data_IF_933534235985
#
_entry.id   IF_933534235985
#
_cell.length_a   1.000
_cell.length_b   1.000
_cell.length_c   1.000
_cell.angle_alpha   90.00
_cell.angle_beta   90.00
_cell.angle_gamma   90.00
#
_symmetry.space_group_name_H-M   'P 1'
#
loop_
_entity.id
_entity.type
_entity.pdbx_description
1 polymer ?
#
# COMPACT_ATOMS: atom_id res chain seq x y z
N UNK A 1 8.46 7.51 9.35
CA UNK A 1 7.40 8.88 8.61
C UNK A 1 7.15 9.21 9.80
N UNK A 2 6.59 8.98 10.80
CA UNK A 2 5.66 9.18 11.80
C UNK A 2 6.94 10.16 12.91
N UNK A 3 8.45 9.72 13.46
CA UNK A 3 9.54 10.16 13.70
C UNK A 3 9.70 11.34 13.09
N UNK A 4 9.92 11.69 12.05
CA UNK A 4 10.31 12.90 11.19
C UNK A 4 9.17 14.28 11.28
N UNK A 5 7.94 13.61 11.51
CA UNK A 5 6.83 14.72 11.80
C UNK A 5 6.52 14.95 13.02
N UNK A 6 7.19 14.30 13.84
CA UNK A 6 7.60 14.32 15.29
C UNK A 6 8.21 15.26 15.54
N UNK A 7 9.78 15.17 14.63
CA UNK A 7 10.71 16.27 15.13
C UNK A 7 10.10 17.68 14.50
N UNK A 8 9.31 17.94 13.43
CA UNK A 8 8.96 19.07 12.29
C UNK A 8 7.79 19.29 13.51
N UNK A 9 7.07 18.94 14.26
CA UNK A 9 6.05 19.80 15.16
C UNK A 9 6.60 19.74 16.35
N UNK A 10 8.07 19.12 16.94
CA UNK A 10 8.69 19.64 18.07
C UNK A 10 8.51 20.96 19.28
N UNK A 11 8.52 21.68 18.38
CA UNK A 11 8.56 23.25 18.63
C UNK A 11 6.75 23.94 19.57
N UNK A 12 5.60 22.70 18.99
CA UNK A 12 4.41 23.18 19.42
C UNK A 12 4.09 21.87 21.00
N UNK A 13 5.02 21.44 20.84
CA UNK A 13 5.10 20.41 21.99
C UNK A 13 6.25 20.31 23.34
N UNK A 14 6.52 21.32 23.89
CA UNK A 14 7.54 21.95 24.38
C UNK A 14 7.90 21.12 26.23
N UNK A 15 6.53 19.94 26.36
CA UNK A 15 6.35 19.68 27.61
C UNK A 15 6.65 18.04 27.32
N UNK A 16 7.12 17.80 26.36
CA UNK A 16 7.85 16.92 26.13
C UNK A 16 7.43 15.79 24.48
N UNK A 17 8.38 14.85 24.31
CA UNK A 17 7.80 13.98 23.07
C UNK A 17 7.85 12.55 23.66
N UNK A 18 6.72 11.08 23.43
CA UNK A 18 7.09 10.16 24.30
C UNK A 18 6.46 9.58 22.59
N UNK A 19 7.94 8.43 22.65
CA UNK A 19 7.46 7.19 21.57
C UNK A 19 7.33 6.26 22.14
N UNK A 20 6.55 5.27 21.88
CA UNK A 20 6.26 3.91 22.00
C UNK A 20 6.05 3.08 20.74
N UNK A 21 6.66 1.67 20.53
CA UNK A 21 6.20 0.44 19.56
C UNK A 21 5.21 -0.02 20.25
N UNK A 22 4.15 -0.24 19.84
CA UNK A 22 3.12 -0.94 20.08
C UNK A 22 3.14 -2.50 19.54
N UNK A 23 3.90 -2.83 18.76
CA UNK A 23 4.50 -4.17 18.46
C UNK A 23 6.08 -4.30 18.75
N UNK A 24 6.66 -5.18 19.58
CA UNK A 24 8.03 -5.74 19.46
C UNK A 24 8.09 -7.08 18.20
N UNK A 25 8.35 -7.44 17.43
CA UNK A 25 7.98 -8.16 16.23
C UNK A 25 6.66 -8.63 16.29
N UNK A 26 6.67 -10.42 16.37
CA UNK A 26 4.80 -10.33 16.64
C UNK A 26 4.52 -10.45 17.74
N UNK A 27 5.10 -9.78 19.17
CA UNK A 27 4.47 -10.32 20.39
C UNK A 27 3.39 -8.51 20.44
N UNK A 28 2.40 -8.82 20.04
CA UNK A 28 1.47 -7.85 20.97
C UNK A 28 1.64 -7.40 22.46
N UNK A 29 1.64 -5.82 22.73
CA UNK A 29 1.49 -5.22 23.73
C UNK A 29 0.52 -4.69 24.43
N UNK A 30 -0.09 -5.34 25.31
CA UNK A 30 -1.51 -4.56 25.64
C UNK A 30 -1.33 -3.37 26.82
N UNK A 31 -2.13 -2.53 26.53
CA UNK A 31 -2.37 -1.17 26.32
C UNK A 31 -1.91 -0.91 28.11
N UNK A 32 -2.59 -1.51 29.22
CA UNK A 32 -2.30 -1.49 30.43
C UNK A 32 -0.76 -1.52 30.40
N UNK A 33 0.20 -1.92 29.96
CA UNK A 33 1.90 -2.11 30.00
C UNK A 33 2.61 -0.55 29.41
N UNK A 34 1.79 -0.57 28.31
CA UNK A 34 2.47 0.72 27.37
C UNK A 34 2.00 2.03 28.35
N UNK A 35 0.85 1.69 29.09
CA UNK A 35 0.46 2.96 30.08
C UNK A 35 1.73 3.12 31.29
N UNK A 36 1.89 1.81 31.62
CA UNK A 36 2.97 1.71 32.96
C UNK A 36 3.81 2.70 32.05
N UNK A 37 4.49 2.12 30.93
CA UNK A 37 5.64 2.64 30.32
C UNK A 37 5.65 4.47 30.09
N UNK A 38 4.70 4.48 29.73
CA UNK A 38 4.19 6.17 29.40
C UNK A 38 4.39 7.24 30.89
N UNK A 39 4.01 6.51 32.01
CA UNK A 39 3.77 7.24 33.16
C UNK A 39 4.99 7.14 33.84
N UNK A 40 5.62 6.16 33.66
CA UNK A 40 6.96 6.33 34.16
C UNK A 40 8.10 7.24 33.97
N UNK A 41 7.48 7.55 32.18
CA UNK A 41 8.42 8.39 31.57
C UNK A 41 7.74 9.65 31.37
N UNK A 42 6.66 10.03 32.21
CA UNK A 42 5.99 11.14 32.37
C UNK A 42 6.16 11.73 33.90
N UNK A 43 6.79 10.82 34.32
CA UNK A 43 7.63 10.81 36.25
C UNK A 43 6.81 10.39 37.01
N UNK A 44 6.03 9.49 36.49
CA UNK A 44 5.32 8.45 37.61
C UNK A 44 6.61 7.57 38.46
N UNK A 45 6.56 7.85 39.45
CA UNK A 45 7.53 6.91 40.53
C UNK A 45 7.00 5.01 40.46
N UNK A 46 7.81 4.10 40.22
CA UNK A 46 7.29 2.70 39.85
C UNK A 46 6.22 2.45 41.19
N UNK A 47 6.39 2.87 42.48
CA UNK A 47 4.89 2.46 43.57
C UNK A 47 3.90 3.34 43.46
N UNK A 48 3.69 4.65 42.56
CA UNK A 48 2.60 5.35 42.41
C UNK A 48 2.10 4.77 40.62
N UNK A 49 2.57 3.98 40.32
CA UNK A 49 1.77 3.56 39.20
C UNK A 49 1.02 2.68 39.49
N UNK A 50 -0.68 2.97 39.32
CA UNK A 50 -1.93 1.55 39.76
C UNK A 50 -2.01 0.12 38.89
N UNK A 51 -2.45 -0.44 39.92
CA UNK A 51 -2.25 -1.73 39.29
C UNK A 51 -3.63 -2.40 38.51
N UNK A 52 -4.85 -1.46 38.70
CA UNK A 52 -5.90 -1.37 37.77
C UNK A 52 -5.51 -0.37 36.46
N UNK A 53 -6.08 -1.09 35.38
CA UNK A 53 -6.30 -0.37 33.85
C UNK A 53 -6.68 0.71 33.90
N UNK A 54 -8.06 0.69 34.03
CA UNK A 54 -8.87 1.98 34.26
C UNK A 54 -8.29 3.56 35.53
N UNK A 55 -7.17 2.93 36.41
CA UNK A 55 -6.85 3.69 36.84
C UNK A 55 -5.39 4.14 36.36
N UNK A 56 -5.06 3.46 35.59
CA UNK A 56 -3.63 4.29 34.78
C UNK A 56 -4.02 5.06 33.69
N UNK A 57 -5.58 4.45 32.77
CA UNK A 57 -5.90 5.54 32.03
C UNK A 57 -6.44 6.62 32.55
N UNK A 58 -6.82 6.91 33.98
CA UNK A 58 -7.59 7.93 34.20
C UNK A 58 -6.65 8.91 35.06
N UNK A 59 -4.88 8.00 35.76
CA UNK A 59 -4.13 8.93 35.74
C UNK A 59 -2.92 9.56 34.37
N UNK A 60 -3.07 8.92 33.81
CA UNK A 60 -2.21 9.09 32.53
C UNK A 60 -3.11 10.51 31.85
N UNK A 61 -4.44 10.30 31.86
CA UNK A 61 -5.56 11.62 31.09
C UNK A 61 -4.46 12.88 32.00
N UNK A 62 -5.03 12.58 33.55
CA UNK A 62 -4.85 13.98 34.77
C UNK A 62 -3.55 14.23 34.28
N UNK A 63 -2.35 13.38 34.13
CA UNK A 63 -1.12 14.04 33.57
C UNK A 63 -0.95 15.09 32.35
N UNK A 64 -1.89 14.46 31.70
CA UNK A 64 -1.97 15.55 30.05
C UNK A 64 -2.51 16.61 30.08
N UNK A 65 -3.73 16.68 31.06
CA UNK A 65 -5.09 18.05 30.76
C UNK A 65 -4.00 19.05 31.06
N UNK A 66 -3.12 19.07 31.91
CA UNK A 66 -2.22 20.45 31.90
C UNK A 66 -0.44 20.21 30.87
N UNK A 67 -0.67 19.51 30.32
CA UNK A 67 0.80 19.35 29.21
C UNK A 67 0.18 19.48 28.01
N UNK A 68 1.60 19.88 27.20
CA UNK A 68 1.69 19.78 25.76
C UNK A 68 2.38 18.91 24.90
N UNK A 69 2.45 17.57 25.02
CA UNK A 69 3.15 16.27 25.19
C UNK A 69 2.48 15.93 23.76
N UNK A 70 3.68 15.58 22.70
CA UNK A 70 3.14 14.53 21.74
C UNK A 70 3.39 12.90 22.27
N UNK A 71 2.86 12.03 21.99
CA UNK A 71 2.39 10.67 21.40
C UNK A 71 2.80 10.18 20.19
N UNK A 72 3.92 9.30 19.77
CA UNK A 72 3.62 8.67 18.92
C UNK A 72 3.68 7.37 19.20
N UNK A 73 2.87 6.41 18.44
CA UNK A 73 2.66 5.54 18.87
C UNK A 73 2.95 4.13 17.37
N UNK A 74 3.98 3.43 17.48
CA UNK A 74 4.11 2.96 16.21
C UNK A 74 4.11 1.44 16.29
N UNK A 75 3.25 1.01 15.21
CA UNK A 75 2.80 -0.55 14.69
C UNK A 75 1.20 -0.87 15.54
N UNK A 76 0.46 0.32 15.56
CA UNK A 76 -0.90 -0.43 16.52
C UNK A 76 -1.12 -1.35 15.40
N UNK A 77 -1.82 -2.71 16.02
CA UNK A 77 -2.54 -3.56 15.63
C UNK A 77 -3.95 -2.81 15.36
N UNK A 78 -5.09 -2.19 16.34
CA UNK A 78 -6.37 -2.32 16.29
C UNK A 78 -6.75 -0.93 17.54
N UNK A 79 -8.13 -0.63 16.95
CA UNK A 79 -8.40 0.17 18.17
C UNK A 79 -8.93 0.16 19.76
N UNK A 80 -8.83 -1.14 19.95
CA UNK A 80 -8.88 -0.98 21.53
C UNK A 80 -7.48 -1.08 21.60
N UNK A 81 -6.48 -1.51 21.19
CA UNK A 81 -5.12 -1.39 21.60
C UNK A 81 -4.69 0.32 22.22
N UNK A 82 -5.22 0.73 21.11
CA UNK A 82 -4.90 2.56 20.55
C UNK A 82 -5.53 3.00 21.86
N UNK A 83 -7.15 3.10 21.96
CA UNK A 83 -8.22 4.15 22.59
C UNK A 83 -8.14 4.25 24.01
N UNK A 84 -7.06 3.24 24.90
CA UNK A 84 -6.65 4.13 26.34
C UNK A 84 -5.45 4.55 26.50
N UNK A 85 -4.51 5.08 25.03
CA UNK A 85 -3.16 5.67 24.99
C UNK A 85 -3.54 6.78 24.39
N UNK A 86 -4.88 7.61 23.73
CA UNK A 86 -4.78 8.48 23.18
C UNK A 86 -5.09 9.82 24.14
N UNK A 87 -3.99 10.57 23.91
CA UNK A 87 -4.29 12.28 24.90
C UNK A 87 -5.76 12.69 24.85
N UNK A 88 -6.87 12.98 26.00
CA UNK A 88 -8.04 13.54 26.25
C UNK A 88 -8.00 15.20 26.65
N UNK A 89 -6.87 15.75 25.73
CA UNK A 89 -6.78 16.92 26.22
C UNK A 89 -6.19 17.79 24.91
N UNK A 90 -7.19 18.91 24.73
CA UNK A 90 -6.30 19.46 22.94
C UNK A 90 -5.15 20.07 22.93
N UNK A 91 -4.29 19.91 23.99
CA UNK A 91 -3.19 20.42 24.30
C UNK A 91 -1.89 19.34 23.64
N UNK A 92 -2.55 17.84 23.64
CA UNK A 92 -1.56 17.31 23.25
C UNK A 92 -2.44 16.59 22.07
N UNK A 93 -1.07 15.75 21.18
CA UNK A 93 -1.70 14.93 20.18
C UNK A 93 -0.67 13.88 19.97
N UNK A 94 -1.50 13.04 19.20
CA UNK A 94 -1.09 11.71 19.35
C UNK A 94 -0.94 11.10 17.39
N UNK A 95 0.66 10.60 16.94
CA UNK A 95 0.51 10.11 15.51
C UNK A 95 0.50 8.38 15.89
N UNK A 96 0.00 7.90 15.19
CA UNK A 96 -0.86 6.59 15.07
C UNK A 96 -0.21 5.92 14.25
N UNK A 97 0.79 4.73 13.73
CA UNK A 97 1.34 4.09 12.61
C UNK A 97 0.25 3.03 13.06
N UNK A 98 -0.03 2.62 11.66
CA UNK A 98 -1.02 1.13 11.36
C UNK A 98 -0.69 0.70 10.17
N UNK A 99 -0.92 -0.76 9.89
CA UNK A 99 -1.03 -1.56 9.05
C UNK A 99 -2.70 -1.52 8.54
N UNK A 100 -3.58 -1.61 9.58
CA UNK A 100 -5.21 -1.93 9.61
C UNK A 100 -5.62 -0.38 9.75
N UNK A 101 -6.55 0.03 8.77
CA UNK A 101 -7.54 1.34 8.93
C UNK A 101 -8.29 1.51 10.22
N UNK A 102 -7.98 2.21 11.55
CA UNK A 102 -8.55 2.53 12.23
C UNK A 102 -9.72 3.33 12.96
N UNK A 103 -10.98 2.94 11.60
CA UNK A 103 -11.57 4.12 11.21
C UNK A 103 -12.75 4.42 11.98
N UNK A 104 -12.89 3.40 13.33
CA UNK A 104 -13.32 3.73 14.78
C UNK A 104 -13.08 4.66 15.27
N UNK A 105 -11.91 5.29 14.85
CA UNK A 105 -11.07 6.43 16.21
C UNK A 105 -11.54 7.71 15.74
N UNK A 106 -12.50 8.19 16.88
CA UNK A 106 -13.36 9.45 16.14
C UNK A 106 -11.72 10.23 16.40
N UNK A 107 -12.52 11.49 15.78
CA UNK A 107 -11.69 13.12 16.00
C UNK A 107 -10.23 12.81 15.61
N UNK A 108 -9.60 11.67 14.88
CA UNK A 108 -8.48 11.33 14.09
C UNK A 108 -8.35 11.53 12.37
N UNK A 109 -7.20 12.00 11.63
CA UNK A 109 -6.94 12.50 10.18
C UNK A 109 -6.15 11.27 10.00
N UNK A 110 -6.64 10.47 9.24
CA UNK A 110 -6.33 9.35 8.83
C UNK A 110 -5.42 9.90 7.12
N UNK A 111 -4.56 9.50 7.56
CA UNK A 111 -2.96 9.61 5.98
C UNK A 111 -2.54 8.24 5.51
N UNK A 112 -3.46 7.80 4.21
CA UNK A 112 -2.81 6.81 3.59
C UNK A 112 -1.45 7.20 2.96
N UNK A 113 -0.48 6.05 3.43
CA UNK A 113 0.67 6.09 2.30
C UNK A 113 0.95 5.37 1.52
N UNK A 114 0.99 6.15 0.11
CA UNK A 114 1.19 5.74 -0.67
C UNK A 114 2.44 4.75 -1.26
N UNK A 115 3.05 4.18 -2.10
CA UNK A 115 4.09 4.25 -3.05
C UNK A 115 4.62 5.57 -3.31
N UNK A 116 6.12 5.72 -3.27
CA UNK A 116 6.82 7.08 -3.29
C UNK A 116 6.51 7.51 -5.14
N UNK A 117 5.92 9.33 -5.37
CA UNK A 117 6.63 9.02 -7.00
C UNK A 117 8.08 9.11 -7.62
N UNK A 118 8.55 9.14 -8.80
CA UNK A 118 9.52 8.71 -9.37
C UNK A 118 10.12 9.49 -8.41
N UNK A 119 10.19 11.16 -8.55
CA UNK A 119 10.69 11.89 -8.11
C UNK A 119 11.40 11.91 -6.74
N UNK A 120 10.27 11.13 -5.98
CA UNK A 120 10.78 11.55 -4.53
C UNK A 120 11.56 10.47 -4.40
N UNK A 121 11.69 8.91 -4.91
CA UNK A 121 12.58 7.99 -5.20
C UNK A 121 13.79 8.67 -5.25
N UNK A 122 13.83 9.49 -6.45
CA UNK A 122 15.08 10.17 -6.91
C UNK A 122 15.83 10.76 -6.16
N UNK A 123 15.18 11.57 -5.05
CA UNK A 123 15.81 12.51 -4.03
C UNK A 123 15.79 11.86 -3.70
N UNK A 124 15.39 10.76 -2.73
CA UNK A 124 16.22 10.33 -1.87
C UNK A 124 17.19 9.70 -2.28
N UNK A 125 17.26 8.38 -3.75
CA UNK A 125 19.00 8.21 -3.63
C UNK A 125 19.83 9.46 -3.76
N UNK A 126 19.21 10.77 -3.93
CA UNK A 126 20.48 11.87 -4.60
C UNK A 126 20.42 12.25 -3.36
N UNK A 127 19.91 12.44 -2.10
CA UNK A 127 19.97 12.71 -0.59
C UNK A 127 21.39 11.90 -0.19
N UNK A 128 21.03 10.21 -0.42
CA UNK A 128 22.15 9.38 0.22
C UNK A 128 23.11 9.15 -0.86
N UNK A 129 23.62 9.46 -2.14
CA UNK A 129 24.20 9.63 -2.91
C UNK A 129 25.08 10.63 -3.25
N UNK A 130 24.56 11.49 -3.13
CA UNK A 130 24.92 13.04 -3.69
C UNK A 130 24.29 13.28 -5.25
N UNK A 131 23.73 14.46 -4.83
CA UNK A 131 22.99 15.17 -6.27
C UNK A 131 23.85 14.92 -8.03
N UNK A 132 24.95 14.88 -7.86
CA UNK A 132 25.92 14.78 -9.18
C UNK A 132 26.42 13.45 -9.77
N UNK A 133 26.08 12.65 -8.41
CA UNK A 133 26.43 11.16 -8.82
C UNK A 133 25.38 10.55 -9.66
N UNK A 134 24.01 10.82 -9.36
CA UNK A 134 22.73 9.95 -9.43
C UNK A 134 22.19 10.98 -11.17
N UNK A 135 22.61 12.56 -10.62
CA UNK A 135 22.55 13.40 -12.73
C UNK A 135 23.43 12.67 -13.45
N UNK A 136 24.69 12.15 -13.11
CA UNK A 136 25.58 11.67 -13.90
C UNK A 136 25.03 10.42 -14.47
N UNK A 137 24.00 9.67 -13.80
CA UNK A 137 23.89 8.66 -14.18
C UNK A 137 22.28 8.13 -14.18
N UNK A 138 21.81 9.27 -14.76
CA UNK A 138 19.90 9.41 -14.96
C UNK A 138 19.37 8.55 -15.28
N UNK A 139 19.54 7.30 -16.07
CA UNK A 139 19.29 6.54 -16.76
C UNK A 139 18.93 5.65 -16.27
N UNK A 140 20.29 5.16 -15.34
CA UNK A 140 20.23 4.19 -14.41
C UNK A 140 19.49 4.02 -13.32
N UNK A 141 19.35 5.51 -12.47
CA UNK A 141 18.59 6.35 -11.42
C UNK A 141 17.29 5.74 -11.93
N UNK A 142 16.96 5.67 -13.04
CA UNK A 142 15.04 5.69 -13.38
C UNK A 142 14.66 4.33 -13.24
N UNK A 143 15.66 3.24 -14.02
CA UNK A 143 15.73 2.02 -13.90
C UNK A 143 16.09 1.54 -12.59
N UNK A 144 16.49 1.81 -11.38
CA UNK A 144 16.83 2.00 -9.96
C UNK A 144 15.38 1.89 -9.47
N UNK A 145 14.44 2.64 -9.55
CA UNK A 145 13.24 3.57 -9.29
C UNK A 145 12.69 2.04 -9.60
N UNK A 146 12.53 2.23 -11.01
CA UNK A 146 11.38 0.74 -11.79
C UNK A 146 11.73 -0.22 -10.84
N UNK A 147 12.79 -0.69 -11.23
CA UNK A 147 13.01 -2.01 -10.32
C UNK A 147 12.58 -2.40 -8.70
N UNK A 148 12.89 -1.32 -7.94
CA UNK A 148 12.10 -0.83 -6.67
C UNK A 148 10.71 -0.79 -6.88
N UNK A 149 9.89 -0.91 -7.79
CA UNK A 149 8.77 -0.58 -7.49
C UNK A 149 8.20 1.01 -7.01
N UNK A 150 8.97 1.74 -6.90
CA UNK A 150 9.16 2.93 -5.85
C UNK A 150 8.82 2.77 -4.25
N UNK A 151 9.00 1.37 -3.97
CA UNK A 151 8.88 0.89 -2.47
C UNK A 151 10.39 2.06 -1.90
N UNK A 152 9.73 2.61 -0.55
CA UNK A 152 10.78 3.57 0.39
C UNK A 152 11.66 2.43 0.78
N UNK A 153 11.66 0.95 1.52
CA UNK A 153 12.16 0.27 1.77
C UNK A 153 13.36 -0.72 0.70
N UNK A 154 12.89 -1.01 -0.51
CA UNK A 154 14.33 -1.56 -1.96
C UNK A 154 14.56 -0.01 -1.96
N UNK A 155 14.07 1.54 -2.39
CA UNK A 155 15.05 2.33 -2.74
C UNK A 155 15.69 2.74 -1.31
N UNK A 156 15.50 2.44 0.06
CA UNK A 156 16.71 3.01 0.77
C UNK A 156 17.76 2.00 1.00
N UNK A 157 17.70 0.26 0.26
CA UNK A 157 18.38 -1.08 0.35
C UNK A 157 19.18 -0.66 -0.38
N UNK A 158 19.01 -0.32 -2.14
CA UNK A 158 19.81 -0.01 -3.40
C UNK A 158 20.80 1.33 -2.37
N UNK A 159 20.08 2.07 -1.97
CA UNK A 159 21.16 3.25 -1.78
C UNK A 159 21.95 2.77 -0.68
N UNK A 160 21.70 1.99 0.44
CA UNK A 160 22.78 1.77 0.89
C UNK A 160 23.84 0.76 0.46
N UNK A 161 23.38 -0.11 -0.44
CA UNK A 161 24.18 -1.22 -1.49
C UNK A 161 24.93 -0.26 -2.16
N UNK A 162 24.50 1.07 -2.98
CA UNK A 162 25.86 1.78 -3.76
C UNK A 162 26.48 2.82 -2.20
N UNK A 163 26.41 3.02 -1.48
CA UNK A 163 26.88 3.67 -0.47
C UNK A 163 28.14 2.40 0.52
N UNK A 164 28.09 1.14 0.47
CA UNK A 164 29.09 0.09 0.60
C UNK A 164 29.93 0.06 0.03
N UNK A 165 29.50 0.71 -1.67
CA UNK A 165 30.06 0.30 -2.77
C UNK A 165 30.71 1.58 -3.55
N UNK A 166 31.16 2.90 -3.25
CA UNK A 166 31.84 3.85 -3.67
C UNK A 166 32.13 3.69 -5.46
N UNK A 167 32.69 2.71 -5.42
CA UNK A 167 33.49 2.23 -6.77
C UNK A 167 32.54 2.05 -7.86
N UNK A 168 31.16 0.94 -7.55
CA UNK A 168 29.95 0.69 -8.28
C UNK A 168 29.07 1.86 -9.60
N UNK A 169 28.67 1.91 -10.54
CA UNK A 169 28.01 2.66 -10.85
C UNK A 169 26.68 2.22 -10.53
N UNK A 170 25.54 3.33 -10.75
CA UNK A 170 23.84 3.11 -10.56
C UNK A 170 23.71 2.21 -11.75
N UNK A 171 24.39 1.94 -12.53
CA UNK A 171 23.84 0.97 -14.00
C UNK A 171 24.43 -0.29 -13.67
N UNK A 172 25.75 -0.88 -12.80
CA UNK A 172 25.78 -2.00 -12.19
C UNK A 172 24.98 -2.95 -11.36
N UNK A 173 23.94 -1.94 -10.61
CA UNK A 173 23.29 -2.21 -9.34
C UNK A 173 21.75 -2.52 -10.40
N UNK A 174 21.76 -1.38 -11.10
CA UNK A 174 20.16 -1.36 -12.34
C UNK A 174 20.65 -2.80 -13.11
N UNK A 175 21.67 -3.44 -13.76
CA UNK A 175 21.80 -4.85 -14.08
C UNK A 175 21.56 -5.57 -13.62
N UNK A 176 22.21 -5.83 -12.15
CA UNK A 176 21.58 -6.64 -11.68
C UNK A 176 20.54 -6.71 -10.89
N UNK A 177 19.48 -5.84 -10.91
CA UNK A 177 18.20 -5.88 -10.52
C UNK A 177 17.25 -6.07 -12.00
N UNK A 178 17.96 -5.79 -12.97
CA UNK A 178 16.76 -6.28 -13.93
C UNK A 178 16.73 -7.92 -14.04
N UNK A 179 17.32 -9.10 -13.68
CA UNK A 179 16.86 -10.31 -13.55
C UNK A 179 16.14 -10.05 -12.68
N UNK A 180 14.58 -10.39 -12.82
CA UNK A 180 13.68 -11.41 -11.55
C UNK A 180 14.38 -11.94 -10.70
N UNK A 181 14.74 -12.92 -11.78
CA UNK A 181 14.85 -14.50 -10.15
C UNK A 181 15.78 -14.14 -9.10
N UNK A 182 16.59 -12.71 -9.90
CA UNK A 182 17.46 -12.38 -8.30
C UNK A 182 17.06 -10.92 -7.93
N UNK A 183 16.64 -10.69 -8.49
CA UNK A 183 15.79 -8.88 -8.01
C UNK A 183 15.68 -9.15 -6.44
N UNK A 184 15.18 -9.82 -5.95
CA UNK A 184 14.81 -9.76 -4.56
C UNK A 184 16.11 -10.27 -3.45
N UNK A 185 16.76 -11.17 -4.10
CA UNK A 185 18.51 -11.48 -3.07
C UNK A 185 19.01 -10.01 -3.65
N UNK A 186 19.24 -9.19 -4.40
CA UNK A 186 20.18 -8.15 -4.51
C UNK A 186 19.06 -6.86 -3.55
N UNK A 187 18.15 -7.13 -2.97
CA UNK A 187 16.99 -6.22 -2.67
C UNK A 187 17.20 -6.61 -1.14
N UNK A 188 18.50 -7.12 -0.45
CA UNK A 188 18.78 -6.91 0.79
C UNK A 188 19.81 -6.49 1.14
N UNK A 189 20.84 -6.03 2.43
CA UNK A 189 21.89 -5.31 2.69
C UNK A 189 21.43 -5.04 4.45
N UNK A 190 22.45 -6.04 5.00
CA UNK A 190 22.71 -5.99 6.47
C UNK A 190 21.65 -6.63 7.31
N UNK A 191 20.62 -6.04 7.92
CA UNK A 191 19.27 -6.61 8.84
C UNK A 191 17.94 -5.88 7.62
N UNK A 192 17.83 -5.37 6.63
CA UNK A 192 16.97 -4.86 5.72
C UNK A 192 16.77 -6.08 4.84
N UNK A 193 15.88 -6.53 4.42
CA UNK A 193 15.58 -7.40 2.89
C UNK A 193 14.04 -7.08 2.58
N UNK A 194 13.38 -6.49 1.14
CA UNK A 194 12.26 -7.22 0.97
C UNK A 194 11.64 -8.44 0.95
N UNK A 195 12.59 -9.13 0.73
CA UNK A 195 11.88 -11.11 1.00
C UNK A 195 11.33 -10.89 2.21
N UNK A 196 12.37 -10.86 3.11
CA UNK A 196 11.86 -10.93 4.81
C UNK A 196 10.84 -9.81 5.63
N UNK A 197 10.71 -8.77 4.67
CA UNK A 197 9.44 -7.90 4.90
C UNK A 197 7.77 -8.86 4.62
N UNK A 198 8.59 -9.32 3.27
CA UNK A 198 6.98 -10.25 2.59
C UNK A 198 7.03 -11.48 3.38
N UNK A 199 7.76 -12.21 4.14
CA UNK A 199 7.62 -12.92 4.36
C UNK A 199 7.24 -13.03 5.73
N UNK A 200 6.86 -11.77 6.74
CA UNK A 200 6.08 -11.56 7.66
C UNK A 200 4.28 -11.59 7.37
N UNK A 201 4.39 -10.50 6.15
CA UNK A 201 3.02 -10.53 6.06
C UNK A 201 2.29 -12.25 5.45
N UNK A 202 3.36 -13.09 4.48
CA UNK A 202 2.75 -14.35 4.18
C UNK A 202 2.77 -15.20 5.48
N UNK A 203 3.43 -15.20 6.57
CA UNK A 203 2.86 -16.05 7.40
C UNK A 203 1.81 -15.68 8.20
N UNK A 204 1.45 -14.59 8.34
CA UNK A 204 0.01 -14.58 8.97
C UNK A 204 -0.92 -14.81 8.33
N UNK A 205 -0.90 -15.81 7.03
CA UNK A 205 -2.20 -15.78 6.20
C UNK A 205 -1.96 -17.27 6.49
N UNK A 206 -3.58 -17.53 6.71
CA UNK A 206 -4.12 -19.32 6.19
C UNK A 206 -3.81 -19.30 5.30
N UNK A 207 -3.48 -21.76 5.43
CA UNK A 207 -3.88 -22.12 4.21
C UNK A 207 -4.53 -21.76 2.54
N UNK A 208 -5.57 -21.33 2.81
CA UNK A 208 -6.49 -20.96 1.57
C UNK A 208 -5.79 -19.80 0.90
N UNK A 209 -5.75 -18.44 1.99
CA UNK A 209 -5.24 -17.52 1.56
C UNK A 209 -3.59 -17.48 1.09
N UNK A 210 -2.58 -18.68 1.32
CA UNK A 210 -1.34 -18.61 0.92
C UNK A 210 -1.44 -18.94 -0.02
N UNK A 211 -2.43 -20.08 -0.43
CA UNK A 211 -2.77 -20.90 -1.90
C UNK A 211 -3.21 -19.81 -2.70
N UNK A 212 -3.98 -19.32 -2.53
CA UNK A 212 -4.33 -17.65 -3.59
C UNK A 212 -3.19 -16.48 -3.60
N UNK A 213 -2.52 -15.99 -2.84
CA UNK A 213 -1.69 -15.14 -3.18
C UNK A 213 -0.26 -15.65 -4.00
N UNK A 214 -0.03 -17.57 -3.56
CA UNK A 214 1.03 -17.85 -4.90
C UNK A 214 0.22 -18.03 -5.93
N UNK A 215 -0.75 -19.25 -6.52
CA UNK A 215 -1.34 -19.04 -7.74
C UNK A 215 -1.97 -17.53 -9.30
N UNK A 216 -2.58 -16.84 -7.54
CA UNK A 216 -2.98 -15.47 -8.99
C UNK A 216 -1.64 -14.84 -8.95
N UNK A 217 -0.49 -15.11 -8.56
CA UNK A 217 0.41 -14.29 -8.95
C UNK A 217 1.76 -14.78 -10.60
N UNK A 218 0.75 -15.38 -10.99
CA UNK A 218 0.81 -16.37 -12.35
C UNK A 218 -0.02 -15.77 -13.26
N UNK A 219 -1.07 -14.38 -12.90
CA UNK A 219 -1.55 -13.69 -14.12
C UNK A 219 -0.90 -12.89 -14.79
N UNK A 220 -0.39 -12.89 -15.42
CA UNK A 220 -0.20 -11.80 -15.97
C UNK A 220 -0.39 -10.56 -16.94
N UNK A 221 -1.17 -9.81 -15.73
CA UNK A 221 -1.90 -8.74 -15.91
C UNK A 221 -1.33 -7.71 -14.83
N UNK A 222 -2.08 -6.56 -15.01
CA UNK A 222 -1.70 -5.22 -14.03
C UNK A 222 -2.90 -5.05 -13.19
N UNK A 223 -3.79 -5.98 -13.23
CA UNK A 223 -4.84 -5.72 -12.37
C UNK A 223 -5.76 -6.73 -12.64
N UNK A 224 -6.66 -7.77 -11.89
CA UNK A 224 -7.55 -8.59 -12.15
C UNK A 224 -9.16 -8.73 -11.35
N UNK A 225 -10.37 -8.85 -11.76
CA UNK A 225 -11.73 -9.25 -11.09
C UNK A 225 -11.31 -10.25 -10.38
N UNK A 226 -12.62 -10.11 -9.45
CA UNK A 226 -13.22 -11.25 -8.37
C UNK A 226 -13.21 -12.49 -9.02
N UNK A 227 -14.09 -12.59 -10.19
CA UNK A 227 -14.58 -13.71 -11.25
C UNK A 227 -13.39 -14.61 -11.56
N UNK A 228 -12.26 -13.63 -11.77
CA UNK A 228 -11.03 -14.22 -12.61
C UNK A 228 -10.10 -15.10 -11.48
N UNK A 229 -10.09 -14.17 -10.46
CA UNK A 229 -9.57 -14.82 -9.34
C UNK A 229 -10.16 -16.32 -9.09
N UNK A 230 -11.50 -16.22 -8.88
CA UNK A 230 -12.52 -17.33 -8.66
C UNK A 230 -12.17 -19.07 -9.41
N UNK A 231 -12.28 -18.29 -10.91
CA UNK A 231 -11.94 -19.32 -11.70
C UNK A 231 -10.35 -20.18 -11.62
N UNK A 232 -9.43 -18.82 -11.33
CA UNK A 232 -7.87 -19.48 -11.42
C UNK A 232 -7.91 -20.36 -9.80
N UNK A 233 -8.74 -20.13 -8.82
CA UNK A 233 -8.20 -21.17 -7.61
C UNK A 233 -9.03 -22.06 -7.47
N UNK A 234 -10.00 -21.97 -8.44
CA UNK A 234 -11.51 -22.89 -8.40
C UNK A 234 -12.47 -22.71 -7.36
N UNK A 235 -12.78 -21.63 -6.74
CA UNK A 235 -13.57 -21.23 -5.58
C UNK A 235 -14.80 -20.33 -6.05
N UNK A 236 -15.74 -20.38 -5.43
CA UNK A 236 -17.11 -19.28 -5.54
C UNK A 236 -16.33 -18.07 -5.15
N UNK A 237 -17.12 -16.95 -5.89
CA UNK A 237 -16.77 -15.42 -5.62
C UNK A 237 -17.38 -14.97 -4.71
N UNK A 238 -18.23 -15.12 -3.36
CA UNK A 238 -17.88 -15.49 -2.19
C UNK A 238 -16.84 -15.53 -1.77
N UNK A 239 -16.43 -16.65 -1.67
CA UNK A 239 -15.15 -16.71 -1.08
C UNK A 239 -13.87 -16.56 -1.43
N UNK A 240 -13.85 -15.71 -2.82
CA UNK A 240 -13.02 -15.39 -3.48
C UNK A 240 -12.72 -13.79 -2.88
N UNK A 241 -13.81 -13.41 -2.95
CA UNK A 241 -13.25 -11.68 -2.46
C UNK A 241 -13.17 -11.79 -1.36
N UNK A 242 -13.92 -12.97 0.05
CA UNK A 242 -13.21 -12.75 1.50
C UNK A 242 -11.58 -13.05 1.37
N UNK A 243 -11.56 -14.43 0.30
CA UNK A 243 -9.66 -14.65 0.47
C UNK A 243 -9.05 -13.31 -0.06
N UNK A 244 -9.63 -12.45 -1.20
CA UNK A 244 -8.69 -11.07 -1.47
C UNK A 244 -8.80 -9.88 -0.27
N UNK A 245 -9.83 -10.10 -0.06
CA UNK A 245 -9.96 -8.79 1.51
C UNK A 245 -8.99 -9.43 2.40
N UNK A 246 -8.62 -10.32 2.89
CA UNK A 246 -7.96 -10.74 3.65
C UNK A 246 -6.44 -10.45 2.90
N UNK A 247 -6.36 -11.19 1.81
CA UNK A 247 -4.97 -10.14 1.11
C UNK A 247 -4.34 -9.15 0.89
N UNK A 248 -5.68 -8.31 0.76
CA UNK A 248 -5.60 -6.73 0.84
C UNK A 248 -4.65 -6.44 2.20
N UNK A 249 -5.87 -6.73 3.00
CA UNK A 249 -5.78 -6.69 4.64
C UNK A 249 -3.79 -6.76 5.13
N UNK A 250 -3.54 -7.79 4.79
CA UNK A 250 -1.89 -8.11 4.81
C UNK A 250 -1.15 -7.50 3.84
N UNK A 251 -1.50 -6.38 3.00
CA UNK A 251 -0.82 -5.30 1.52
C UNK A 251 -0.48 -6.29 0.87
N UNK A 252 -0.67 -7.32 0.46
CA UNK A 252 -0.07 -8.19 -0.40
C UNK A 252 -0.97 -8.18 -1.51
N UNK A 253 -1.99 -7.44 -1.53
CA UNK A 253 -2.65 -7.19 -2.98
C UNK A 253 -3.20 -5.48 -2.47
N UNK A 254 -3.36 -5.15 -3.68
CA UNK A 254 -4.05 -3.84 -3.79
C UNK A 254 -5.10 -4.18 -4.29
N UNK A 255 -6.11 -3.27 -3.68
CA UNK A 255 -7.54 -3.10 -4.35
C UNK A 255 -8.05 -1.41 -4.97
N UNK A 256 -8.08 -1.59 -6.27
CA UNK A 256 -8.96 -0.10 -6.51
C UNK A 256 -10.26 -0.35 -7.23
N UNK A 257 -11.09 0.65 -7.65
CA UNK A 257 -12.06 0.80 -8.06
C UNK A 257 -12.36 1.27 -9.46
N UNK A 258 -11.91 0.76 -10.27
CA UNK A 258 -12.14 1.12 -12.10
C UNK A 258 -13.31 1.24 -12.46
N UNK A 259 -13.61 2.46 -12.81
CA UNK A 259 -15.24 2.68 -13.42
C UNK A 259 -15.73 2.06 -14.37
N UNK A 260 -16.81 1.35 -14.70
CA UNK A 260 -17.26 0.89 -15.38
C UNK A 260 -16.72 -0.81 -15.42
N UNK A 261 -16.26 -1.13 -14.13
CA UNK A 261 -15.39 -2.66 -14.44
C UNK A 261 -15.02 -2.93 -13.22
N UNK A 262 -16.10 -2.28 -11.72
CA UNK A 262 -15.84 -2.96 -10.81
C UNK A 262 -14.37 -2.77 -9.75
N UNK A 263 -14.33 -3.74 -9.07
CA UNK A 263 -13.57 -3.41 -7.68
C UNK A 263 -12.42 -4.16 -8.58
N UNK A 264 -10.72 -4.03 -8.38
CA UNK A 264 -9.51 -5.52 -9.03
C UNK A 264 -8.86 -4.61 -8.12
N UNK A 265 -8.20 -6.18 -8.30
CA UNK A 265 -7.31 -6.56 -7.27
C UNK A 265 -5.60 -6.24 -8.28
N UNK A 266 -4.55 -5.89 -7.43
CA UNK A 266 -3.30 -6.03 -8.02
C UNK A 266 -2.08 -6.49 -7.48
N UNK A 267 -0.89 -6.60 -7.69
CA UNK A 267 0.34 -6.99 -7.33
C UNK A 267 1.03 -5.82 -7.24
N UNK A 268 1.63 -5.15 -6.20
CA UNK A 268 3.08 -4.44 -6.52
C UNK A 268 4.04 -5.34 -6.93
N UNK A 269 4.88 -5.24 -7.61
CA UNK A 269 5.40 -5.82 -8.56
C UNK A 269 6.17 -6.60 -7.90
N UNK A 270 6.89 -6.05 -6.75
CA UNK A 270 8.01 -6.86 -5.79
C UNK A 270 6.99 -7.79 -5.14
N UNK A 271 5.78 -7.75 -4.58
CA UNK A 271 5.25 -8.84 -3.78
C UNK A 271 5.14 -9.64 -4.78
N UNK A 272 4.59 -9.52 -6.17
CA UNK A 272 4.34 -10.71 -7.03
C UNK A 272 5.29 -10.94 -7.64
N UNK A 273 6.68 -10.93 -7.33
CA UNK A 273 7.93 -11.72 -7.80
C UNK A 273 8.06 -12.51 -6.42
N UNK A 274 7.99 -12.37 -5.25
CA UNK A 274 7.75 -12.86 -3.76
C UNK A 274 7.23 -14.26 -3.89
N UNK A 275 5.71 -13.72 -4.48
CA UNK A 275 4.80 -14.80 -4.61
C UNK A 275 4.92 -15.74 -5.68
N UNK A 276 5.50 -15.57 -6.58
CA UNK A 276 6.16 -16.26 -7.94
C UNK A 276 7.59 -17.01 -7.39
N UNK A 277 8.64 -16.70 -6.57
CA UNK A 277 9.28 -17.18 -6.21
C UNK A 277 8.69 -19.10 -5.63
N UNK A 278 7.67 -18.39 -4.19
CA UNK A 278 7.29 -19.44 -3.64
C UNK A 278 6.10 -20.26 -4.50
N UNK A 279 5.41 -19.94 -5.25
CA UNK A 279 4.54 -20.18 -6.40
C UNK A 279 5.47 -21.80 -7.25
N UNK A 280 6.65 -21.05 -7.62
CA UNK A 280 7.76 -22.45 -8.16
C UNK A 280 8.21 -23.33 -7.02
N UNK A 281 8.12 -22.96 -5.76
CA UNK A 281 8.73 -23.76 -4.72
C UNK A 281 8.04 -25.03 -4.42
N UNK A 282 6.80 -24.40 -4.66
CA UNK A 282 5.57 -24.78 -3.16
C UNK A 282 4.83 -25.64 -4.49
N UNK A 283 4.18 -24.85 -5.54
CA UNK A 283 2.81 -25.62 -5.88
C UNK A 283 2.85 -26.13 -7.44
N UNK A 284 2.61 -27.58 -7.21
CA UNK A 284 3.04 -28.61 -8.38
C UNK A 284 2.57 -28.16 -9.82
N UNK A 285 3.14 -28.33 -11.12
CA UNK A 285 2.70 -28.35 -12.46
C UNK A 285 1.46 -27.98 -13.03
N UNK A 286 0.75 -29.34 -12.76
CA UNK A 286 -0.43 -29.28 -13.22
C UNK A 286 -1.46 -28.09 -12.01
N UNK A 287 -1.38 -27.66 -11.26
CA UNK A 287 -2.32 -26.95 -9.82
C UNK A 287 -1.95 -25.38 -11.03
N UNK A 288 -0.71 -25.29 -10.89
CA UNK A 288 0.02 -23.92 -11.90
C UNK A 288 -1.03 -23.56 -13.34
N UNK A 289 -1.18 -24.72 -14.08
CA UNK A 289 -1.48 -24.61 -15.42
C UNK A 289 -3.13 -24.46 -15.25
N UNK A 290 -3.54 -25.19 -14.67
CA UNK A 290 -5.11 -25.11 -14.31
C UNK A 290 -5.21 -23.87 -13.87
N UNK A 291 -4.42 -23.13 -12.90
CA UNK A 291 -5.15 -21.98 -12.28
C UNK A 291 -4.80 -20.34 -13.36
N UNK A 292 -4.03 -20.76 -14.60
CA UNK A 292 -3.87 -19.47 -15.34
C UNK A 292 -4.60 -20.17 -16.59
N UNK A 293 -5.11 -21.35 -17.08
CA UNK A 293 -6.50 -21.77 -17.79
C UNK A 293 -7.21 -21.22 -17.57
N UNK A 294 -7.64 -21.82 -16.51
CA UNK A 294 -9.21 -21.08 -16.05
C UNK A 294 -9.25 -19.88 -16.00
N UNK A 295 -8.20 -19.00 -15.25
CA UNK A 295 -8.15 -17.53 -15.47
C UNK A 295 -8.78 -16.68 -17.25
N UNK A 296 -7.36 -17.29 -17.43
CA UNK A 296 -8.10 -16.95 -19.26
C UNK A 296 -8.92 -17.31 -19.82
N UNK A 297 -9.49 -18.59 -19.47
CA UNK A 297 -11.30 -18.72 -19.87
C UNK A 297 -12.29 -17.59 -19.51
N UNK A 298 -11.95 -17.44 -18.23
CA UNK A 298 -12.76 -16.41 -17.41
C UNK A 298 -12.46 -14.90 -17.60
N UNK A 299 -11.40 -14.84 -18.23
CA UNK A 299 -10.91 -13.24 -18.66
C UNK A 299 -11.61 -13.14 -20.33
N UNK A 300 -12.12 -14.16 -21.27
CA UNK A 300 -12.59 -13.71 -22.42
C UNK A 300 -14.26 -14.35 -22.52
N UNK A 301 -14.35 -15.07 -21.41
CA UNK A 301 -15.78 -14.82 -21.06
C UNK A 301 -16.74 -13.89 -20.66
N UNK A 302 -17.34 -13.24 -21.79
CA UNK A 302 -18.22 -12.26 -21.83
C UNK A 302 -19.08 -12.16 -20.38
N UNK A 303 -19.27 -11.16 -19.79
CA UNK A 303 -19.93 -11.45 -18.58
C UNK A 303 -21.41 -11.75 -19.09
N UNK A 304 -22.51 -12.49 -18.62
CA UNK A 304 -24.10 -12.34 -19.36
C UNK A 304 -24.42 -11.42 -18.64
N UNK A 305 -25.06 -10.67 -19.20
CA UNK A 305 -25.32 -9.22 -18.66
C UNK A 305 -24.86 -7.80 -19.60
N UNK A 306 -23.93 -7.64 -19.83
CA UNK A 306 -23.29 -6.93 -20.89
C UNK A 306 -24.43 -6.76 -22.29
N UNK A 307 -25.85 -6.84 -22.42
CA UNK A 307 -26.39 -6.25 -23.61
C UNK A 307 -26.28 -5.06 -23.62
N UNK A 308 -25.25 -4.05 -24.68
CA UNK A 308 -25.96 -2.84 -25.05
C UNK A 308 -26.48 -3.81 -26.20
N UNK A 309 -27.54 -2.75 -26.44
CA UNK A 309 -28.80 -3.17 -27.09
C UNK A 309 -28.33 -2.95 -28.73
N UNK A 310 -27.75 -3.53 -29.48
CA UNK A 310 -27.90 -3.55 -30.86
C UNK A 310 -28.90 -2.65 -31.41
N UNK A 311 -28.78 -1.21 -31.54
CA UNK A 311 -29.71 -0.33 -32.35
C UNK A 311 -29.79 -1.20 -33.80
N UNK A 312 -31.34 -2.24 -33.69
CA UNK A 312 -31.35 -2.53 -35.08
C UNK A 312 -31.62 -1.25 -36.19
N UNK A 313 -30.33 -1.23 -37.08
CA UNK A 313 -30.48 -0.61 -37.89
C UNK A 313 -31.72 -0.69 -38.81
N UNK A 314 -32.94 0.03 -39.47
CA UNK A 314 -34.08 -0.17 -39.66
C UNK A 314 -33.48 -0.58 -41.29
N UNK A 315 -33.59 -1.72 -41.78
CA UNK A 315 -33.27 -1.98 -43.30
C UNK A 315 -34.31 -1.20 -44.07
N UNK A 316 -33.53 -0.68 -45.41
CA UNK A 316 -34.45 -0.49 -46.31
C UNK A 316 -35.02 -0.97 -46.94
N UNK A 317 -36.21 -0.72 -47.27
CA UNK A 317 -37.38 -1.38 -48.29
C UNK A 317 -38.39 -0.04 -48.54
N UNK A 318 -38.39 0.28 -49.23
CA UNK A 318 -39.60 1.47 -50.25
C UNK A 318 -40.56 0.90 -50.50
N UNK A 319 -41.23 1.83 -51.61
CA UNK A 319 -41.29 3.37 -51.73
C UNK A 319 -42.09 3.98 -51.81
N UNK A 320 -42.08 5.14 -52.52
CA UNK A 320 -43.32 6.42 -52.59
C UNK A 320 -43.38 7.36 -51.29
N UNK A 321 -44.01 8.38 -50.98
CA UNK A 321 -43.88 9.37 -52.63
C UNK A 321 -43.13 10.63 -52.13
N UNK A 322 -43.48 11.51 -53.22
CA UNK A 322 -42.17 13.05 -53.25
C UNK A 322 -43.54 13.88 -52.40
N UNK A 323 -42.60 14.85 -51.76
CA UNK A 323 -42.75 16.75 -52.76
C UNK A 323 -41.62 17.47 -51.43
N UNK A 324 -40.58 18.39 -52.45
CA UNK A 324 -40.44 19.41 -52.04
C UNK A 324 -40.44 20.31 -50.90
N UNK A 325 -39.16 21.45 -50.46
CA UNK A 325 -38.53 22.29 -51.23
C UNK A 325 -37.55 22.80 -50.37
N UNK A 326 -36.42 23.16 -51.50
CA UNK A 326 -35.54 24.83 -51.24
C UNK A 326 -34.98 24.26 -50.00
N UNK A 327 -33.15 24.63 -49.36
CA UNK A 327 -32.67 25.58 -49.50
C UNK A 327 -32.10 26.56 -48.23
N UNK A 328 -30.92 26.81 -47.78
CA UNK A 328 -29.44 27.34 -48.26
C UNK A 328 -28.86 27.69 -46.99
N UNK A 329 -27.44 27.63 -47.07
CA UNK A 329 -26.49 28.15 -46.80
C UNK A 329 -25.91 27.74 -45.16
N UNK A 330 -24.57 28.19 -44.47
CA UNK A 330 -23.27 28.13 -44.56
C UNK A 330 -22.60 27.91 -43.68
N UNK A 331 -21.65 27.40 -43.59
CA UNK A 331 -20.89 27.39 -42.76
C UNK A 331 -20.02 29.28 -42.70
N UNK A 332 -19.43 29.08 -41.31
CA UNK A 332 -17.91 28.97 -40.74
C UNK A 332 -18.30 29.68 -38.96
N UNK A 333 -16.95 28.71 -38.67
CA UNK A 333 -16.46 29.03 -37.47
C UNK A 333 -15.62 30.06 -37.36
N UNK A 334 -14.46 30.60 -36.08
CA UNK A 334 -15.11 30.61 -35.03
C UNK A 334 -14.84 32.01 -34.26
N UNK A 335 -14.00 32.75 -33.01
CA UNK A 335 -13.56 31.88 -31.93
C UNK A 335 -13.20 32.52 -30.79
N UNK A 336 -12.89 32.72 -30.09
CA UNK A 336 -11.97 33.69 -28.53
C UNK A 336 -12.42 33.82 -27.33
N UNK A 337 -11.59 33.16 -26.70
CA UNK A 337 -11.51 33.98 -25.21
C UNK A 337 -12.61 34.82 -23.97
N UNK A 338 -12.16 34.28 -22.61
CA UNK A 338 -12.77 34.99 -21.70
C UNK A 338 -11.90 34.26 -20.54
N UNK A 339 -11.01 34.98 -19.80
CA UNK A 339 -10.30 34.31 -18.27
C UNK A 339 -10.79 35.41 -17.43
N UNK A 340 -10.49 35.33 -15.70
CA UNK A 340 -10.49 35.81 -14.71
C UNK A 340 -12.26 35.76 -13.78
N UNK A 341 -12.23 35.62 -12.84
CA UNK A 341 -10.89 35.83 -11.60
C UNK A 341 -11.11 34.23 -10.37
#
# INVERSE_FOLDING_TARGET
MAVRVAHAVSPAFPDGQLYVELQRGDAFREPADVLGELLRALGVGPGAVPADSGERVALYRGLLSHRRVLIVLDGARDEAQVRPLLPASPTCAAVVTSLEMLSTLGGTRHVRLGLLTAEESREILARMLGRERVAAEEGAAQDLVRYCGRLPLAIRIVGARLLERPHWRLETLARRLESERRRLDELAVGDLGVRDSLAVGYAALEVPERRAFRLLSLLETASFPVRVAAAALGLPDDRTEETLERLTAQHLLEADFVKGSGVRFSYHPLVRLYARELTFDVDPMPSRHGAVQNALAAWYARPAGALVPLRATPSAGGPAARTEAVAAAASPLPPELGFTA
#
